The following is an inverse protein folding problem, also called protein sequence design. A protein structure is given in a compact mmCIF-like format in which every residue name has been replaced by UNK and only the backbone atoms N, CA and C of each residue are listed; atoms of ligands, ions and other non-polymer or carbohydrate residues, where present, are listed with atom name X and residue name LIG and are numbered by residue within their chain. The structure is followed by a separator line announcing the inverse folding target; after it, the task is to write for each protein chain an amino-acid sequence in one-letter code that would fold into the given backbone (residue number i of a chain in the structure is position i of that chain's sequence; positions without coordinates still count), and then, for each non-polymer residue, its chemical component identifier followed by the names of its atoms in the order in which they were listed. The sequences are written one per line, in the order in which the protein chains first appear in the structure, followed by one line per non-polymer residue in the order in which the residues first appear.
data_IF_937877785213
#
_entry.id   IF_937877785213
#
_cell.length_a   1.000
_cell.length_b   1.000
_cell.length_c   1.000
_cell.angle_alpha   90.00
_cell.angle_beta   90.00
_cell.angle_gamma   90.00
#
_symmetry.space_group_name_H-M   'P 1'
#
loop_
_entity.id
_entity.type
_entity.pdbx_description
1 polymer ?
#
# COMPACT_ATOMS: atom_id res chain seq x y z
N UNK A 1 -15.43 -25.95 -7.88
CA UNK A 1 -14.71 -26.19 -6.84
C UNK A 1 -13.32 -24.29 -7.47
N UNK A 2 -14.50 -23.36 -7.48
CA UNK A 2 -13.39 -22.20 -8.31
C UNK A 2 -12.54 -21.56 -7.47
N UNK A 3 -11.10 -21.61 -7.60
CA UNK A 3 -10.11 -20.71 -7.64
C UNK A 3 -10.48 -19.46 -7.98
N UNK A 4 -10.76 -18.43 -8.14
CA UNK A 4 -10.96 -16.50 -8.59
C UNK A 4 -9.68 -16.23 -8.26
N UNK A 5 -8.76 -16.58 -9.05
CA UNK A 5 -7.49 -15.64 -9.25
C UNK A 5 -7.97 -14.00 -9.65
N UNK A 6 -7.81 -13.43 -8.72
CA UNK A 6 -7.54 -11.93 -9.10
C UNK A 6 -6.18 -11.35 -9.06
N UNK A 7 -5.98 -11.59 -10.51
CA UNK A 7 -4.93 -11.15 -11.32
C UNK A 7 -4.75 -9.77 -11.29
N UNK A 8 -4.51 -9.19 -9.85
CA UNK A 8 -4.04 -7.13 -9.51
C UNK A 8 -2.72 -6.82 -11.08
N UNK A 9 -3.06 -6.91 -12.20
CA UNK A 9 -2.15 -6.18 -13.20
C UNK A 9 -1.74 -4.74 -13.24
N UNK A 10 -1.17 -4.43 -12.52
CA UNK A 10 -0.56 -3.09 -12.08
C UNK A 10 -0.24 -2.39 -13.52
N UNK A 11 -1.25 -2.10 -13.50
CA UNK A 11 -1.21 -1.08 -14.88
C UNK A 11 -0.77 0.28 -14.54
N UNK A 12 0.53 0.57 -15.22
CA UNK A 12 1.35 2.14 -14.50
C UNK A 12 -0.09 2.12 -15.85
N UNK A 13 -0.74 3.40 -15.53
CA UNK A 13 -1.08 4.11 -16.33
C UNK A 13 -0.63 5.17 -16.97
N UNK A 14 -0.11 5.73 -17.79
CA UNK A 14 0.16 6.40 -18.62
C UNK A 14 -0.62 7.86 -17.77
N UNK A 15 -0.08 8.03 -16.64
CA UNK A 15 -0.29 9.36 -15.79
C UNK A 15 -0.04 10.94 -17.02
N UNK A 16 -0.60 11.37 -17.47
CA UNK A 16 -0.45 12.59 -18.80
C UNK A 16 0.73 13.76 -17.52
N UNK A 17 1.89 13.54 -17.72
CA UNK A 17 3.04 14.05 -17.11
C UNK A 17 2.42 15.58 -17.07
N UNK A 18 1.56 16.26 -17.77
CA UNK A 18 0.92 17.20 -17.40
C UNK A 18 0.29 17.70 -15.67
N UNK A 19 -0.61 16.13 -15.80
CA UNK A 19 -1.56 16.75 -14.59
C UNK A 19 -0.54 16.25 -13.77
N UNK A 20 0.66 15.81 -13.17
CA UNK A 20 1.73 15.09 -12.08
C UNK A 20 2.18 16.69 -12.32
N UNK A 21 2.43 17.26 -12.77
CA UNK A 21 2.98 18.56 -12.65
C UNK A 21 2.41 19.02 -11.88
N UNK A 22 1.54 19.38 -12.37
CA UNK A 22 -0.04 20.85 -12.12
C UNK A 22 -0.19 20.33 -10.69
N UNK A 23 -0.32 19.19 -9.82
CA UNK A 23 -0.63 18.41 -8.99
C UNK A 23 0.63 18.94 -8.52
N UNK A 24 1.82 18.54 -8.62
CA UNK A 24 3.09 18.97 -7.48
C UNK A 24 3.15 20.35 -7.44
N UNK A 25 3.00 20.78 -8.15
CA UNK A 25 3.36 22.95 -7.86
C UNK A 25 1.94 23.22 -6.90
N UNK A 26 0.93 22.41 -6.72
CA UNK A 26 -0.49 22.98 -5.73
C UNK A 26 0.35 22.37 -4.50
N UNK A 27 0.45 20.93 -4.35
CA UNK A 27 1.49 20.60 -3.25
C UNK A 27 2.39 21.35 -2.79
N UNK A 28 3.33 21.80 -3.49
CA UNK A 28 4.30 23.04 -2.99
C UNK A 28 3.44 24.20 -2.78
N UNK A 29 2.69 24.67 -3.24
CA UNK A 29 1.84 25.63 -2.53
C UNK A 29 1.48 26.16 -1.83
N UNK A 30 0.44 24.48 -1.39
CA UNK A 30 -0.28 24.68 -0.12
C UNK A 30 0.57 23.81 0.86
N UNK A 31 2.34 23.93 0.84
CA UNK A 31 2.72 23.34 1.48
C UNK A 31 2.38 21.88 2.36
N UNK A 32 1.41 21.18 1.17
CA UNK A 32 0.94 19.53 1.62
C UNK A 32 2.75 19.01 1.62
N UNK A 33 2.60 17.65 2.39
CA UNK A 33 3.40 16.58 1.86
C UNK A 33 3.19 15.49 0.99
N UNK A 34 2.16 15.60 0.54
CA UNK A 34 1.82 15.02 -1.16
C UNK A 34 -0.15 14.63 -1.41
N UNK A 35 -0.59 14.23 -2.42
CA UNK A 35 -1.77 14.47 -2.40
C UNK A 35 -2.59 13.33 -1.77
N UNK A 36 -3.86 13.64 -1.29
CA UNK A 36 -4.49 12.57 -1.31
C UNK A 36 -5.18 11.70 -2.38
N UNK A 37 -4.47 10.49 -2.86
CA UNK A 37 -4.97 9.42 -3.32
C UNK A 37 -6.14 9.30 -3.62
N UNK A 38 -7.06 8.93 -2.35
CA UNK A 38 -8.56 8.70 -1.72
C UNK A 38 -8.83 9.25 -0.08
N UNK A 39 -9.80 9.75 -0.39
CA UNK A 39 -10.38 10.34 0.81
C UNK A 39 -11.24 9.37 1.89
N UNK A 40 -11.32 8.49 1.87
CA UNK A 40 -11.87 7.21 2.84
C UNK A 40 -10.66 6.72 3.74
N UNK A 41 -9.97 5.86 3.88
CA UNK A 41 -9.40 4.84 4.57
C UNK A 41 -7.72 5.95 4.54
N UNK A 42 -7.59 6.29 5.87
CA UNK A 42 -7.02 7.23 6.57
C UNK A 42 -5.09 7.05 5.42
N UNK A 43 -5.36 5.56 5.51
CA UNK A 43 -3.95 5.45 4.87
C UNK A 43 -3.59 5.44 3.25
N UNK A 44 -4.37 5.87 2.48
CA UNK A 44 -4.21 6.37 1.35
C UNK A 44 -4.71 7.77 1.30
N UNK A 45 -4.62 8.40 2.14
CA UNK A 45 -4.72 10.19 1.95
C UNK A 45 -3.24 10.47 1.79
N UNK A 46 -2.37 10.53 2.82
CA UNK A 46 -1.13 10.54 2.99
C UNK A 46 -0.03 9.76 2.54
N UNK A 47 0.25 8.68 1.44
CA UNK A 47 1.24 8.06 1.51
C UNK A 47 2.50 8.20 2.42
N UNK A 48 2.76 9.19 2.24
CA UNK A 48 4.34 9.53 3.02
C UNK A 48 4.18 9.70 4.29
N UNK A 49 3.21 9.97 4.91
CA UNK A 49 2.57 9.95 6.67
C UNK A 49 2.34 9.10 6.96
N UNK A 50 1.65 8.30 6.20
CA UNK A 50 0.73 6.65 6.41
C UNK A 50 1.90 5.57 6.43
N UNK A 51 1.77 5.19 8.17
CA UNK A 51 2.62 4.47 8.56
C UNK A 51 1.89 2.18 7.66
N UNK A 52 3.18 1.78 7.78
CA UNK A 52 2.72 0.72 6.51
C UNK A 52 1.97 -0.32 7.27
N UNK A 53 1.75 -0.62 8.55
CA UNK A 53 1.54 -1.36 9.05
C UNK A 53 -0.67 -0.98 9.18
N UNK A 54 -0.79 0.26 9.35
CA UNK A 54 -2.29 1.17 9.99
C UNK A 54 -3.07 -0.10 8.82
N UNK A 55 -3.03 -0.56 7.58
CA UNK A 55 -3.55 -1.06 6.81
C UNK A 55 -4.07 -2.69 7.32
N UNK A 56 -3.40 -3.22 8.29
CA UNK A 56 -3.15 -4.30 9.04
C UNK A 56 -3.60 -4.66 10.17
N UNK A 57 -4.02 -3.04 10.75
CA UNK A 57 -4.58 -3.60 12.46
C UNK A 57 -5.72 -3.69 12.25
N UNK A 58 -6.45 -4.69 11.97
CA UNK A 58 -7.81 -4.75 12.15
C UNK A 58 -7.69 -6.32 12.30
N UNK A 59 -8.35 -7.42 13.13
CA UNK A 59 -8.23 -8.76 13.40
C UNK A 59 -8.46 -9.84 12.11
N UNK A 60 -7.49 -10.55 12.08
CA UNK A 60 -7.41 -11.86 10.73
C UNK A 60 -8.72 -12.06 10.62
N UNK A 61 -9.13 -11.15 9.17
CA UNK A 61 -10.47 -12.11 8.87
C UNK A 61 -11.33 -10.89 9.14
N UNK A 62 -11.28 -9.78 9.57
CA UNK A 62 -12.39 -8.68 9.79
C UNK A 62 -12.68 -8.02 8.38
N UNK A 63 -13.55 -7.55 8.31
CA UNK A 63 -14.36 -6.56 6.98
C UNK A 63 -13.78 -5.58 6.94
N UNK A 64 -12.96 -5.02 6.15
CA UNK A 64 -12.46 -3.21 5.57
C UNK A 64 -13.80 -2.92 5.75
N UNK A 65 -13.91 -1.24 6.16
CA UNK A 65 -14.94 -0.50 5.82
C UNK A 65 -14.49 0.03 4.91
N UNK A 66 -13.54 0.22 4.19
CA UNK A 66 -13.12 1.71 3.02
C UNK A 66 -12.84 0.52 2.31
N UNK A 67 -13.26 0.61 1.15
CA UNK A 67 -13.29 0.07 -0.33
C UNK A 67 -11.57 0.41 -1.11
N UNK A 68 -11.19 1.16 -0.30
CA UNK A 68 -9.81 2.27 -0.41
C UNK A 68 -8.33 1.32 -0.28
N UNK A 69 -8.66 0.31 1.12
CA UNK A 69 -8.16 -1.09 1.28
C UNK A 69 -7.49 -1.92 0.59
N UNK A 70 -8.36 -2.47 -1.07
CA UNK A 70 -8.19 -2.85 -1.82
C UNK A 70 -7.11 -2.79 -2.85
N UNK A 71 -6.64 -1.44 -2.84
CA UNK A 71 -5.91 -0.62 -3.38
C UNK A 71 -4.01 -0.99 -3.36
N UNK A 72 -3.78 -1.21 -2.04
CA UNK A 72 -2.47 -1.30 -1.41
C UNK A 72 -2.08 -2.69 -2.40
N UNK A 73 -1.17 -2.44 -3.63
CA UNK A 73 -0.65 -4.02 -4.46
C UNK A 73 0.09 -4.96 -2.87
N UNK A 74 0.09 -5.92 -3.16
CA UNK A 74 0.90 -7.17 -2.29
C UNK A 74 2.25 -6.19 -2.24
N UNK A 75 2.98 -6.34 -1.31
CA UNK A 75 4.31 -5.67 -0.81
C UNK A 75 5.18 -6.87 -1.94
N UNK A 76 6.11 -6.01 -2.76
CA UNK A 76 7.00 -7.10 -3.84
C UNK A 76 7.70 -8.33 -3.27
N UNK A 77 7.75 -9.74 -3.66
CA UNK A 77 8.30 -10.64 -3.35
C UNK A 77 9.70 -10.35 -3.01
N UNK A 78 10.34 -9.99 -1.60
CA UNK A 78 11.43 -10.31 -1.59
C UNK A 78 11.88 -11.78 -2.04
N UNK A 79 13.25 -11.84 -2.11
CA UNK A 79 14.41 -12.73 -2.68
C UNK A 79 13.68 -13.39 -1.36
N UNK A 80 13.34 -14.95 -1.49
CA UNK A 80 13.53 -15.91 -0.08
C UNK A 80 14.02 -15.77 1.06
N UNK A 81 14.17 -15.08 2.00
CA UNK A 81 14.53 -15.19 3.20
C UNK A 81 14.83 -16.31 3.69
N UNK A 82 16.14 -17.07 3.50
CA UNK A 82 16.53 -18.48 3.89
C UNK A 82 16.75 -18.46 5.44
N UNK A 83 15.92 -18.50 6.37
CA UNK A 83 15.78 -19.17 7.84
C UNK A 83 16.71 -20.28 8.06
N UNK A 84 17.55 -20.16 8.66
CA UNK A 84 18.40 -21.13 9.35
C UNK A 84 18.24 -21.19 10.78
N UNK A 85 17.48 -22.34 11.30
CA UNK A 85 17.65 -22.89 12.57
C UNK A 85 18.74 -23.63 13.03
N UNK A 86 18.91 -23.21 14.05
CA UNK A 86 20.09 -23.46 14.60
C UNK A 86 19.29 -24.52 15.58
N UNK A 87 19.92 -26.12 16.20
CA UNK A 87 19.13 -26.04 17.75
C UNK A 87 20.09 -25.46 18.83
N UNK A 88 19.85 -25.19 19.81
CA UNK A 88 19.91 -24.01 20.85
C UNK A 88 20.67 -25.33 21.40
N UNK A 89 21.90 -25.50 21.90
CA UNK A 89 22.58 -26.14 23.10
C UNK A 89 22.10 -25.95 23.92
N UNK A 90 21.63 -27.05 24.98
CA UNK A 90 20.86 -27.37 26.16
C UNK A 90 22.02 -27.18 27.30
N UNK A 91 22.00 -26.98 28.19
CA UNK A 91 22.89 -26.66 29.19
C UNK A 91 23.32 -27.66 29.94
#
# INVERSE_FOLDING_TARGET
MGVLWLTGTRRRGREDGSLLAARRQLVAGLQLTDFAIWTEARYTRHPSQADFFTPFQDFPGALEHFPAGSLLAPPVSHPLTRLRVAKAKRP
#
